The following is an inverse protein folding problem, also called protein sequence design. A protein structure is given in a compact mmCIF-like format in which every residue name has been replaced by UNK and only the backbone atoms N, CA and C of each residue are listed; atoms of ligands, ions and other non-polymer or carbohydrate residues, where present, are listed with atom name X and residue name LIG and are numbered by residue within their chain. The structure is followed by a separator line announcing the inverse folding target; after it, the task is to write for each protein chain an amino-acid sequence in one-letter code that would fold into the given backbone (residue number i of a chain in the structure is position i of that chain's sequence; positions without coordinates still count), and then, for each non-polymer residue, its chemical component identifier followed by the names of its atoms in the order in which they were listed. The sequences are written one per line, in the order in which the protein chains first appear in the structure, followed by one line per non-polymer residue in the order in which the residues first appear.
data_IF_236442186604
#
_entry.id   IF_236442186604
#
_cell.length_a   1.000
_cell.length_b   1.000
_cell.length_c   1.000
_cell.angle_alpha   90.00
_cell.angle_beta   90.00
_cell.angle_gamma   90.00
#
_symmetry.space_group_name_H-M   'P 1'
#
loop_
_entity.id
_entity.type
_entity.pdbx_description
1 polymer ?
#
# COMPACT_ATOMS: atom_id res chain seq x y z
N UNK A 1 -9.24 20.38 -9.67
CA UNK A 1 -9.69 20.08 -10.54
C UNK A 1 -9.93 21.85 -11.56
N UNK A 2 -11.02 22.62 -11.45
CA UNK A 2 -11.32 23.03 -12.49
C UNK A 2 -10.30 24.76 -12.38
N UNK A 3 -9.93 25.08 -11.14
CA UNK A 3 -8.74 25.88 -10.81
C UNK A 3 -7.62 25.60 -11.54
N UNK A 4 -7.06 24.56 -12.00
CA UNK A 4 -5.75 24.32 -12.72
C UNK A 4 -6.09 23.79 -14.19
N UNK A 5 -7.62 23.85 -14.25
CA UNK A 5 -7.97 23.96 -15.35
C UNK A 5 -7.95 24.79 -16.06
N UNK A 6 -8.35 25.96 -15.30
CA UNK A 6 -8.56 27.33 -15.59
C UNK A 6 -7.12 28.56 -16.03
N UNK A 7 -6.07 27.76 -14.89
CA UNK A 7 -4.61 28.35 -14.69
C UNK A 7 -3.47 27.75 -16.29
N UNK A 8 -3.94 28.33 -17.29
CA UNK A 8 -3.07 28.03 -18.72
C UNK A 8 -1.90 28.50 -18.58
N UNK A 9 -1.75 29.78 -17.81
CA UNK A 9 -0.31 30.88 -17.54
C UNK A 9 -0.08 30.64 -16.23
N UNK A 10 1.57 30.41 -16.49
CA UNK A 10 2.36 30.84 -15.26
C UNK A 10 1.71 32.09 -14.50
N UNK A 11 1.67 31.60 -13.13
CA UNK A 11 1.79 32.99 -12.33
C UNK A 11 3.15 33.73 -12.32
N UNK A 12 2.39 35.37 -12.29
CA UNK A 12 3.54 36.59 -12.55
C UNK A 12 4.72 36.17 -11.51
N UNK A 13 4.69 35.92 -10.67
CA UNK A 13 5.85 35.39 -9.85
C UNK A 13 6.86 34.18 -10.68
N UNK A 14 6.26 33.17 -11.36
CA UNK A 14 6.99 32.37 -11.44
C UNK A 14 7.37 32.24 -13.13
N UNK A 15 7.00 33.47 -13.50
CA UNK A 15 7.15 33.52 -14.98
C UNK A 15 8.74 33.63 -16.01
N UNK A 16 9.43 33.91 -14.44
CA UNK A 16 11.19 34.06 -14.58
C UNK A 16 11.89 32.92 -14.52
N UNK A 17 10.96 32.21 -13.99
CA UNK A 17 11.96 30.75 -13.56
C UNK A 17 11.17 29.46 -14.39
N UNK A 18 9.88 29.45 -14.66
CA UNK A 18 9.01 28.50 -15.42
C UNK A 18 8.87 29.04 -16.93
N UNK A 19 9.24 28.37 -17.77
CA UNK A 19 8.95 28.31 -19.29
C UNK A 19 7.35 28.19 -19.05
N UNK A 20 6.80 28.55 -20.21
CA UNK A 20 5.20 28.34 -20.53
C UNK A 20 4.80 27.06 -21.12
N UNK A 21 6.02 26.32 -21.61
CA UNK A 21 5.46 24.73 -22.18
C UNK A 21 5.99 24.38 -21.07
N UNK A 22 7.06 24.15 -20.45
CA UNK A 22 7.40 23.22 -19.15
C UNK A 22 5.86 23.36 -18.10
N UNK A 23 4.99 24.70 -17.92
CA UNK A 23 4.03 24.90 -16.85
C UNK A 23 3.00 24.24 -17.65
N UNK A 24 3.02 23.75 -19.43
CA UNK A 24 1.47 23.59 -19.66
C UNK A 24 1.78 22.05 -19.59
N UNK A 25 2.93 21.41 -19.68
CA UNK A 25 3.05 20.14 -19.82
C UNK A 25 2.68 19.07 -18.09
N UNK A 26 3.11 20.14 -17.02
CA UNK A 26 3.13 20.20 -15.81
C UNK A 26 1.94 20.08 -15.27
N UNK A 27 0.94 20.92 -16.18
CA UNK A 27 -0.76 21.19 -15.84
C UNK A 27 -1.24 19.95 -16.04
N UNK A 28 -1.27 19.83 -17.31
CA UNK A 28 -1.89 18.20 -18.30
C UNK A 28 -1.51 17.26 -17.44
N UNK A 29 -0.18 16.77 -17.07
CA UNK A 29 0.10 15.66 -16.20
C UNK A 29 -0.32 16.04 -14.89
N UNK A 30 -0.63 16.90 -14.00
CA UNK A 30 -1.69 17.02 -12.88
C UNK A 30 -2.72 16.74 -12.93
N UNK A 31 -3.24 17.60 -14.02
CA UNK A 31 -5.02 17.28 -14.54
C UNK A 31 -5.32 15.42 -14.68
N UNK A 32 -4.38 14.77 -15.22
CA UNK A 32 -4.41 13.63 -15.58
C UNK A 32 -4.28 12.57 -14.52
N UNK A 33 -3.13 13.14 -13.64
CA UNK A 33 -3.27 12.33 -12.55
C UNK A 33 -4.24 12.41 -11.44
N UNK A 34 -4.88 14.08 -11.31
CA UNK A 34 -6.22 14.23 -10.07
C UNK A 34 -7.75 13.04 -10.99
N UNK A 35 -7.71 13.36 -12.24
CA UNK A 35 -8.75 12.27 -12.49
C UNK A 35 -8.84 10.78 -12.57
N UNK A 36 -7.42 10.31 -12.74
CA UNK A 36 -7.14 8.97 -12.48
C UNK A 36 -7.91 8.55 -10.28
N UNK A 37 -7.14 9.30 -9.92
CA UNK A 37 -6.90 9.35 -8.46
C UNK A 37 -8.29 9.63 -7.62
N UNK A 38 -9.30 10.40 -8.84
CA UNK A 38 -10.46 10.26 -8.40
C UNK A 38 -11.37 9.37 -8.78
N UNK A 39 -11.15 8.80 -10.08
CA UNK A 39 -12.05 7.56 -10.41
C UNK A 39 -11.71 6.57 -9.72
N UNK A 40 -10.13 6.14 -9.00
CA UNK A 40 -9.39 5.49 -8.22
C UNK A 40 -10.55 5.29 -6.71
N UNK A 41 -10.39 6.63 -6.49
CA UNK A 41 -10.91 6.97 -4.63
C UNK A 41 -12.52 6.33 -4.49
N UNK A 42 -13.42 6.70 -5.89
CA UNK A 42 -14.88 6.27 -5.84
C UNK A 42 -14.88 4.81 -5.89
N UNK A 43 -13.73 4.18 -6.58
CA UNK A 43 -14.16 2.60 -6.80
C UNK A 43 -13.77 2.20 -5.27
N UNK A 44 -12.78 2.55 -4.54
CA UNK A 44 -12.36 2.22 -3.32
C UNK A 44 -13.22 2.06 -2.34
N UNK A 45 -13.97 3.58 -2.49
CA UNK A 45 -15.33 3.91 -1.29
C UNK A 45 -16.24 2.49 -1.85
N UNK A 46 -16.79 2.79 -3.25
CA UNK A 46 -17.63 1.49 -3.26
C UNK A 46 -17.32 0.33 -3.08
N UNK A 47 -15.96 0.04 -2.96
CA UNK A 47 -15.69 -1.58 -2.76
C UNK A 47 -15.85 -1.71 -1.36
N UNK A 48 -15.32 -0.62 -0.47
CA UNK A 48 -15.23 -0.73 0.82
C UNK A 48 -16.68 -0.95 1.72
N UNK A 49 -17.41 -0.01 1.30
CA UNK A 49 -19.00 -0.14 1.09
C UNK A 49 -19.36 -1.41 1.16
N UNK A 50 -19.33 -2.37 -0.33
CA UNK A 50 -19.21 -3.78 -0.71
C UNK A 50 -18.94 -4.43 0.77
N UNK A 51 -17.53 -4.44 0.89
CA UNK A 51 -16.89 -5.56 2.27
C UNK A 51 -18.15 -4.98 3.38
N UNK A 52 -18.90 -3.78 3.77
CA UNK A 52 -18.94 -3.70 5.08
C UNK A 52 -20.85 -4.32 4.59
N UNK A 53 -20.71 -3.80 3.60
CA UNK A 53 -22.68 -4.60 3.67
C UNK A 53 -22.95 -6.00 2.78
N UNK A 54 -22.34 -6.33 2.58
CA UNK A 54 -21.86 -8.11 1.91
C UNK A 54 -21.13 -8.77 3.51
N UNK A 55 -20.96 -8.34 4.46
CA UNK A 55 -19.97 -8.54 5.26
C UNK A 55 -19.31 -9.75 5.30
N UNK A 56 -18.25 -9.07 4.15
CA UNK A 56 -16.77 -9.88 3.31
C UNK A 56 -15.73 -10.34 4.88
N UNK A 57 -15.81 -9.32 5.50
CA UNK A 57 -15.00 -9.38 6.94
C UNK A 57 -15.22 -10.91 7.59
N UNK A 58 -16.68 -11.07 7.65
CA UNK A 58 -16.64 -12.41 8.46
C UNK A 58 -16.68 -13.23 7.49
N UNK A 59 -16.75 -13.32 6.20
CA UNK A 59 -16.73 -14.74 5.62
C UNK A 59 -15.31 -14.90 5.08
N UNK A 60 -14.50 -13.95 5.43
CA UNK A 60 -12.66 -13.91 5.10
C UNK A 60 -12.50 -14.83 6.40
N UNK A 61 -13.10 -14.33 7.53
CA UNK A 61 -12.50 -15.05 9.23
C UNK A 61 -12.97 -16.68 9.44
N UNK A 62 -14.27 -16.83 8.32
CA UNK A 62 -14.73 -18.32 8.28
C UNK A 62 -13.65 -19.15 7.12
N UNK A 63 -13.30 -18.19 6.48
CA UNK A 63 -12.58 -18.92 5.44
C UNK A 63 -11.27 -18.96 6.13
N UNK A 64 -10.44 -18.23 6.97
CA UNK A 64 -9.17 -18.94 7.23
C UNK A 64 -9.39 -19.99 8.62
N UNK A 65 -10.76 -20.27 9.21
CA UNK A 65 -10.72 -20.98 9.92
C UNK A 65 -10.79 -22.48 9.32
N UNK A 66 -11.46 -22.35 8.47
CA UNK A 66 -11.54 -23.33 7.08
C UNK A 66 -9.68 -23.91 7.18
N UNK A 67 -9.26 -23.10 6.69
CA UNK A 67 -7.61 -23.42 6.15
C UNK A 67 -7.26 -23.69 7.65
N UNK A 68 -7.10 -23.46 8.35
CA UNK A 68 -6.28 -23.56 9.76
C UNK A 68 -6.63 -25.15 10.17
N UNK A 69 -7.90 -25.34 10.27
CA UNK A 69 -8.73 -26.62 10.47
C UNK A 69 -8.21 -27.76 9.47
N UNK A 70 -8.21 -27.49 8.25
CA UNK A 70 -7.49 -28.92 6.89
C UNK A 70 -6.03 -28.98 7.18
N UNK A 71 -5.02 -27.76 7.82
CA UNK A 71 -4.44 -27.84 7.87
C UNK A 71 -3.38 -28.50 9.46
N UNK A 72 -5.07 -28.75 10.24
CA UNK A 72 -4.19 -29.41 11.75
C UNK A 72 -4.18 -27.59 12.47
N UNK A 73 -4.05 -27.49 12.89
CA UNK A 73 -3.47 -25.83 12.91
C UNK A 73 -4.89 -25.13 13.95
N UNK A 74 -4.76 -25.14 15.49
CA UNK A 74 -6.49 -24.42 16.21
C UNK A 74 -5.28 -24.36 16.67
N UNK A 75 -5.58 -22.54 16.45
CA UNK A 75 -5.56 -21.72 17.49
C UNK A 75 -6.44 -20.00 17.18
N UNK A 76 -6.57 -18.93 17.58
CA UNK A 76 -6.97 -18.25 17.33
C UNK A 76 -5.90 -16.97 16.90
N UNK A 77 -4.63 -17.48 17.62
CA UNK A 77 -3.44 -16.28 16.87
C UNK A 77 -3.72 -16.89 15.14
N UNK A 78 -3.23 -18.44 15.26
CA UNK A 78 -3.08 -18.74 13.64
C UNK A 78 -3.91 -18.41 12.71
N UNK A 79 -5.27 -18.35 13.06
CA UNK A 79 -6.13 -18.25 12.61
C UNK A 79 -6.52 -16.07 12.13
N UNK A 80 -5.98 -15.61 13.13
CA UNK A 80 -6.08 -13.82 12.86
C UNK A 80 -4.56 -13.41 11.71
N UNK A 81 -3.54 -14.54 11.63
CA UNK A 81 -2.13 -14.41 10.74
C UNK A 81 -3.03 -14.24 9.31
N UNK A 82 -3.71 -15.89 9.15
CA UNK A 82 -4.65 -16.63 7.74
C UNK A 82 -5.19 -15.06 7.42
N UNK A 83 -6.15 -14.73 8.43
CA UNK A 83 -6.77 -13.77 8.14
C UNK A 83 -6.73 -12.49 7.28
N UNK A 84 -5.12 -11.79 7.93
CA UNK A 84 -4.35 -10.79 7.78
C UNK A 84 -3.68 -11.14 6.43
N UNK A 85 -2.49 -12.24 6.47
CA UNK A 85 -1.97 -12.81 5.29
C UNK A 85 -3.40 -12.65 3.94
N UNK A 86 -4.68 -13.15 4.18
CA UNK A 86 -5.46 -13.34 3.10
C UNK A 86 -5.93 -11.91 2.66
N UNK A 87 -6.17 -10.58 3.50
CA UNK A 87 -6.23 -9.74 3.31
C UNK A 87 -5.46 -8.81 2.62
N UNK A 88 -4.33 -8.97 3.02
CA UNK A 88 -3.35 -8.25 2.21
C UNK A 88 -2.79 -8.90 0.63
N UNK A 89 -3.31 -10.42 0.56
CA UNK A 89 -3.03 -10.36 -0.85
C UNK A 89 -4.39 -10.06 -1.45
N UNK A 90 -5.78 -10.48 -1.61
CA UNK A 90 -6.40 -9.97 -1.74
C UNK A 90 -6.34 -8.55 -2.41
N UNK A 91 -6.47 -7.61 -1.17
CA UNK A 91 -5.84 -5.91 -1.28
C UNK A 91 -5.04 -6.11 -2.64
N UNK A 92 -3.82 -6.44 -2.37
CA UNK A 92 -2.42 -5.95 -3.38
C UNK A 92 -3.03 -6.69 -4.43
N UNK A 93 -4.31 -7.81 -4.39
CA UNK A 93 -4.52 -7.64 -5.91
C UNK A 93 -5.58 -7.07 -7.12
N UNK A 94 -6.02 -6.34 -5.66
CA UNK A 94 -7.10 -5.36 -6.15
C UNK A 94 -6.64 -4.09 -6.44
N UNK A 95 -5.28 -3.85 -6.00
CA UNK A 95 -4.59 -2.46 -6.48
C UNK A 95 -3.33 -2.75 -8.00
N UNK A 96 -3.51 -3.86 -8.17
CA UNK A 96 -2.59 -4.28 -9.26
C UNK A 96 -2.62 -3.72 -10.51
N UNK A 97 -4.14 -3.81 -11.16
CA UNK A 97 -4.81 -3.33 -11.75
C UNK A 97 -4.85 -1.56 -12.06
N UNK A 98 -4.62 -0.96 -10.73
CA UNK A 98 -4.99 0.72 -10.68
C UNK A 98 -3.36 0.87 -10.42
N UNK A 99 -2.48 0.40 -9.80
CA UNK A 99 -1.26 0.23 -9.84
C UNK A 99 -0.64 0.44 -11.55
N UNK A 100 -0.79 -0.83 -12.25
CA UNK A 100 -0.57 -0.67 -13.86
C UNK A 100 -1.15 0.64 -14.33
N UNK A 101 -2.24 0.73 -14.57
CA UNK A 101 -2.77 1.80 -14.98
C UNK A 101 -2.31 3.48 -14.82
N UNK A 102 -1.82 3.48 -13.47
CA UNK A 102 -1.01 4.54 -13.29
C UNK A 102 0.24 4.51 -14.19
N UNK A 103 1.16 4.00 -13.71
CA UNK A 103 2.41 3.53 -14.23
C UNK A 103 2.30 3.16 -15.85
N UNK A 104 2.09 2.52 -16.74
CA UNK A 104 1.88 1.97 -18.14
C UNK A 104 0.91 3.03 -18.97
N UNK A 105 -0.28 3.59 -18.45
CA UNK A 105 -0.85 4.52 -18.90
C UNK A 105 -0.79 6.40 -18.76
N UNK A 106 -0.93 6.94 -17.73
CA UNK A 106 -0.38 7.82 -16.76
C UNK A 106 1.07 8.26 -17.07
N UNK A 107 1.40 7.61 -16.01
CA UNK A 107 2.62 7.96 -16.12
C UNK A 107 3.57 7.80 -17.76
N UNK A 108 3.22 6.97 -18.69
CA UNK A 108 3.46 6.78 -19.55
C UNK A 108 3.42 7.96 -20.75
N UNK A 109 2.62 8.16 -20.43
CA UNK A 109 1.81 9.17 -21.16
C UNK A 109 2.64 10.63 -21.47
N UNK A 110 2.68 10.82 -20.21
CA UNK A 110 4.02 12.02 -19.80
C UNK A 110 5.40 12.03 -19.97
N UNK A 111 6.03 10.69 -19.98
CA UNK A 111 7.17 10.31 -20.19
C UNK A 111 8.34 9.93 -18.87
N UNK A 112 7.06 9.87 -18.04
CA UNK A 112 7.80 9.82 -16.57
C UNK A 112 8.18 8.17 -16.17
N UNK A 113 7.23 6.79 -17.01
CA UNK A 113 7.56 5.81 -16.42
C UNK A 113 9.13 5.00 -17.67
N UNK A 114 9.59 4.69 -16.19
CA UNK A 114 10.72 4.12 -16.65
C UNK A 114 11.12 2.91 -16.49
N UNK A 115 9.64 2.22 -15.91
CA UNK A 115 9.49 0.50 -15.33
C UNK A 115 9.26 -0.42 -16.43
N UNK A 116 9.74 -1.53 -16.45
CA UNK A 116 9.29 -2.91 -17.51
C UNK A 116 8.56 -2.94 -16.71
N UNK A 117 7.13 -4.03 -17.84
CA UNK A 117 6.30 -4.57 -17.13
C UNK A 117 6.91 -6.13 -16.07
N UNK A 118 8.08 -6.41 -16.76
CA UNK A 118 9.02 -7.91 -15.72
C UNK A 118 9.45 -6.86 -14.43
N UNK A 119 9.41 -6.16 -14.46
CA UNK A 119 10.29 -5.48 -13.26
C UNK A 119 9.24 -4.76 -12.13
N UNK A 120 7.74 -4.33 -12.78
CA UNK A 120 6.67 -4.27 -12.19
C UNK A 120 5.99 -5.37 -11.44
N UNK A 121 6.31 -6.55 -12.24
CA UNK A 121 5.70 -7.53 -11.67
C UNK A 121 6.03 -7.63 -10.50
N UNK A 122 7.98 -8.63 -11.05
CA UNK A 122 8.84 -8.52 -9.73
C UNK A 122 8.44 -7.62 -8.20
N UNK A 123 8.27 -6.38 -8.77
CA UNK A 123 8.49 -5.00 -7.47
C UNK A 123 7.09 -5.82 -6.81
N UNK A 124 5.98 -5.55 -7.49
CA UNK A 124 4.52 -5.86 -6.83
C UNK A 124 4.88 -7.16 -5.82
N UNK A 125 5.23 -8.57 -6.56
CA UNK A 125 5.44 -9.63 -5.80
C UNK A 125 6.61 -9.66 -4.77
N UNK A 126 7.53 -8.50 -4.61
CA UNK A 126 8.87 -8.41 -3.70
C UNK A 126 7.86 -7.73 -2.17
N UNK A 127 7.29 -7.03 -2.74
CA UNK A 127 6.02 -5.97 -1.97
C UNK A 127 4.94 -6.78 -0.76
N UNK A 128 4.58 -7.16 -1.79
CA UNK A 128 3.60 -8.67 -0.74
C UNK A 128 4.37 -9.74 -0.48
N UNK A 129 5.22 -10.17 -0.37
CA UNK A 129 6.46 -11.29 0.19
C UNK A 129 6.56 -10.24 1.66
N UNK A 130 7.75 -8.98 1.17
CA UNK A 130 8.12 -8.33 2.63
C UNK A 130 6.86 -7.92 3.12
N UNK A 131 5.66 -7.37 3.04
CA UNK A 131 4.21 -7.16 3.68
C UNK A 131 3.90 -8.27 4.52
N UNK A 132 3.73 -9.39 4.13
CA UNK A 132 3.54 -10.73 4.51
C UNK A 132 4.50 -11.53 5.63
N UNK A 133 5.63 -11.06 5.41
CA UNK A 133 6.55 -11.63 5.98
C UNK A 133 6.60 -10.70 7.64
N UNK A 134 6.57 -9.58 7.31
CA UNK A 134 6.60 -8.39 8.37
C UNK A 134 5.29 -8.48 9.26
N UNK A 135 4.26 -8.23 8.32
CA UNK A 135 2.82 -8.03 9.14
C UNK A 135 2.40 -9.38 10.22
N UNK A 136 3.21 -10.68 9.51
CA UNK A 136 3.26 -12.18 10.11
C UNK A 136 2.96 -12.24 11.61
N UNK A 137 4.36 -11.46 11.90
CA UNK A 137 4.98 -12.05 13.36
C UNK A 137 4.43 -10.66 14.31
N UNK A 138 4.34 -9.70 13.45
CA UNK A 138 3.83 -8.47 14.21
C UNK A 138 2.50 -8.78 15.03
N UNK A 139 1.31 -9.32 14.07
CA UNK A 139 0.20 -9.85 14.39
C UNK A 139 0.21 -11.33 15.27
N UNK A 140 1.16 -11.96 15.35
CA UNK A 140 0.86 -13.34 15.80
C UNK A 140 1.59 -12.70 17.49
N UNK A 141 1.99 -11.64 17.53
CA UNK A 141 2.80 -10.97 18.72
C UNK A 141 0.94 -10.65 19.22
N UNK A 142 0.69 -9.50 18.69
CA UNK A 142 -0.38 -8.62 19.09
C UNK A 142 -1.53 -9.30 19.68
N UNK A 143 -1.47 -10.37 18.80
CA UNK A 143 -2.99 -11.13 19.71
C UNK A 143 -2.84 -11.87 20.75
N UNK A 144 -1.39 -12.50 20.62
CA UNK A 144 -0.83 -12.77 22.02
C UNK A 144 -1.02 -11.95 23.41
N UNK A 145 -0.63 -10.44 23.27
CA UNK A 145 -0.72 -9.75 24.29
C UNK A 145 -1.83 -9.60 24.69
N UNK A 146 -3.26 -9.53 23.75
CA UNK A 146 -4.40 -9.13 23.93
C UNK A 146 -4.69 -10.27 24.64
N UNK A 147 -4.31 -11.62 24.34
CA UNK A 147 -5.06 -12.75 25.36
C UNK A 147 -4.66 -12.57 26.47
N UNK A 148 -3.27 -12.33 26.78
CA UNK A 148 -2.82 -12.67 28.18
C UNK A 148 -3.67 -12.07 29.02
N UNK A 149 -4.72 -11.16 28.78
CA UNK A 149 -5.63 -10.27 29.66
C UNK A 149 -5.23 -9.86 30.79
N UNK A 150 -4.27 -9.16 30.57
CA UNK A 150 -3.88 -7.83 31.45
C UNK A 150 -4.79 -6.41 31.89
N UNK A 151 -5.11 -6.22 32.72
CA UNK A 151 -5.36 -4.98 33.24
C UNK A 151 -4.41 -3.08 32.39
N UNK A 152 -3.29 -3.79 32.17
CA UNK A 152 -2.14 -3.40 31.02
C UNK A 152 -1.64 -3.66 29.86
N UNK A 153 -3.14 -4.67 29.28
CA UNK A 153 -2.48 -4.64 27.68
C UNK A 153 -2.77 -3.83 26.64
N UNK A 154 -3.19 -2.68 27.12
CA UNK A 154 -3.36 -1.35 25.80
C UNK A 154 -1.75 -0.92 25.85
N UNK A 155 -1.77 -0.55 27.36
CA UNK A 155 -0.30 -0.07 27.56
C UNK A 155 0.57 -0.99 26.97
N UNK A 156 0.87 -2.38 27.04
CA UNK A 156 1.96 -3.46 26.64
C UNK A 156 1.79 -3.16 25.44
N UNK A 157 0.85 -3.50 24.64
CA UNK A 157 0.36 -3.10 22.88
C UNK A 157 0.84 -1.80 22.28
N UNK A 158 1.08 -1.16 22.80
CA UNK A 158 1.39 0.47 22.69
C UNK A 158 3.20 0.51 22.74
N UNK A 159 3.27 -0.13 23.96
CA UNK A 159 4.77 -0.40 23.95
C UNK A 159 5.49 -0.67 22.93
N UNK A 160 4.93 -2.44 22.37
CA UNK A 160 5.24 -3.06 21.78
C UNK A 160 5.48 -2.69 20.20
N UNK A 161 4.59 -2.10 19.73
CA UNK A 161 3.83 -1.55 18.41
C UNK A 161 4.72 -0.20 18.70
N UNK A 162 4.96 0.46 19.11
CA UNK A 162 6.51 1.61 19.29
C UNK A 162 7.68 1.39 19.09
N UNK A 163 7.76 0.19 19.81
CA UNK A 163 9.17 -0.72 19.59
C UNK A 163 9.54 -1.08 18.47
N UNK A 164 8.41 -1.67 18.20
CA UNK A 164 8.22 -2.33 16.52
C UNK A 164 8.45 -1.54 15.50
N UNK A 165 7.70 -0.25 15.87
CA UNK A 165 8.13 0.73 15.05
C UNK A 165 9.49 1.27 14.38
N UNK A 166 10.08 1.79 15.48
CA UNK A 166 11.26 2.38 15.86
C UNK A 166 12.10 0.98 15.42
N UNK A 167 11.89 -0.29 15.70
CA UNK A 167 12.58 -1.01 14.86
C UNK A 167 12.54 -1.30 13.24
N UNK A 168 11.41 -0.95 12.88
CA UNK A 168 11.32 -1.46 11.56
C UNK A 168 12.09 0.08 10.76
N UNK A 169 11.92 1.33 11.46
CA UNK A 169 12.23 2.16 10.84
C UNK A 169 13.93 2.17 10.67
N UNK A 170 14.48 1.36 11.90
CA UNK A 170 16.26 1.49 11.74
C UNK A 170 16.76 0.36 10.29
N UNK A 171 15.61 -0.97 10.53
CA UNK A 171 16.05 -2.10 9.36
C UNK A 171 15.54 -1.56 8.29
N UNK A 172 14.44 -0.63 8.10
CA UNK A 172 14.11 -0.38 6.65
C UNK A 172 15.30 -0.03 5.56
N UNK A 173 15.73 0.76 5.60
CA UNK A 173 17.12 1.48 5.05
C UNK A 173 18.10 0.51 4.60
N UNK A 174 18.41 -0.80 5.23
CA UNK A 174 19.57 -1.42 5.01
C UNK A 174 19.20 -2.85 4.99
N UNK A 175 17.94 -3.41 5.26
CA UNK A 175 17.80 -4.53 4.86
C UNK A 175 16.45 -4.32 3.69
N UNK A 176 15.52 -3.47 3.95
CA UNK A 176 14.01 -3.53 3.04
C UNK A 176 14.26 -2.72 2.18
N UNK A 177 14.92 -1.83 1.86
CA UNK A 177 15.16 -1.10 0.35
C UNK A 177 16.14 -1.60 -0.15
N UNK A 178 17.34 -2.18 -0.24
CA UNK A 178 17.98 -2.55 -1.20
C UNK A 178 17.38 -3.99 -1.63
N UNK A 179 16.52 -4.59 -1.24
CA UNK A 179 15.58 -5.14 -1.99
C UNK A 179 14.66 -4.84 -3.08
N UNK A 180 14.64 -3.77 -3.07
CA UNK A 180 14.02 -3.36 -4.43
C UNK A 180 14.46 -2.80 -5.10
N UNK A 181 15.52 -1.52 -4.45
CA UNK A 181 16.56 -0.63 -5.45
C UNK A 181 18.34 -0.78 -5.31
N UNK A 182 18.48 -0.68 -6.52
CA UNK A 182 20.18 -0.86 -6.31
C UNK A 182 21.08 -0.23 -5.88
N UNK A 183 21.59 0.15 -4.40
CA UNK A 183 22.42 1.72 -3.67
C UNK A 183 23.99 1.31 -4.56
N UNK A 184 24.64 2.17 -5.27
CA UNK A 184 25.63 2.26 -5.47
C UNK A 184 26.54 3.53 -4.39
N UNK A 185 27.55 3.51 -4.48
CA UNK A 185 28.35 4.48 -3.30
C UNK A 185 29.06 5.98 -4.18
N UNK A 186 28.46 6.84 -3.73
CA UNK A 186 28.66 8.36 -4.59
C UNK A 186 30.31 8.09 -4.68
N UNK A 187 30.53 8.19 -6.43
CA UNK A 187 31.78 8.63 -6.70
C UNK A 187 32.64 9.48 -6.16
#
# INVERSE_FOLDING_TARGET
YKKQEATVEPPSELREILDAKEFAKARLYKLDLAKFSFCHDIVDHIQTALILLLDLISALWNLAGIICVKIGIIGEVYQSMWVVGLAIIISSLLDVPWAYVRAFVVEEKHGFNKQTVPFFIRDTIMKLLVSLVTATPIIAVLVWIVKWNSEHSVLVTGTFLSVTGFFLMTIYPEVIAPLFDKYTLLP
#
